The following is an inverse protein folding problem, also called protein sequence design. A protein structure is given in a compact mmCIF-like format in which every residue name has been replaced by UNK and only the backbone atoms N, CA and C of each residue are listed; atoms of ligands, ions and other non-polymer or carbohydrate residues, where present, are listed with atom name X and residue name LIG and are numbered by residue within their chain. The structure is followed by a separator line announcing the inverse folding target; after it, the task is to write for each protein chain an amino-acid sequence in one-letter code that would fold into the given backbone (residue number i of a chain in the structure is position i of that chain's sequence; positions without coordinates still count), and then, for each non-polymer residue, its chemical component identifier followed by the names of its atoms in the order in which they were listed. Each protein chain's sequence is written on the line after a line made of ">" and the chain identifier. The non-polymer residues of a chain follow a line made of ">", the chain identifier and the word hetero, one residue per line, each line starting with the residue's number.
data_IF_592134329956
#
_entry.id   IF_592134329956
#
_cell.length_a   1.000
_cell.length_b   1.000
_cell.length_c   1.000
_cell.angle_alpha   90.00
_cell.angle_beta   90.00
_cell.angle_gamma   90.00
#
_symmetry.space_group_name_H-M   'P 1'
#
loop_
_entity.id
_entity.type
_entity.pdbx_description
1 polymer ?
#
# COMPACT_ATOMS: atom_id res chain seq x y z
N UNK A 1 7.17 8.03 -27.23
CA UNK A 1 5.74 8.01 -27.07
C UNK A 1 5.51 9.38 -26.21
N UNK A 2 3.98 9.64 -27.05
CA UNK A 2 3.87 11.11 -26.01
C UNK A 2 2.95 10.21 -24.89
N UNK A 3 3.25 10.79 -23.37
CA UNK A 3 2.24 10.35 -22.07
C UNK A 3 1.23 10.92 -22.25
N UNK A 4 0.02 10.05 -21.87
CA UNK A 4 -1.53 10.19 -22.01
C UNK A 4 -2.07 11.54 -21.07
N UNK A 5 -2.87 12.19 -21.84
CA UNK A 5 -3.18 13.26 -21.95
C UNK A 5 -3.76 13.69 -20.26
N UNK A 6 -3.91 12.75 -19.71
CA UNK A 6 -3.92 12.33 -17.60
C UNK A 6 -3.16 12.83 -17.57
N UNK A 7 -1.86 13.14 -17.55
CA UNK A 7 -0.71 12.95 -17.34
C UNK A 7 -0.15 14.42 -17.57
N UNK A 8 -0.45 15.13 -17.02
CA UNK A 8 -0.17 16.72 -17.44
C UNK A 8 0.91 17.31 -16.45
N UNK A 9 1.97 17.85 -16.82
CA UNK A 9 3.22 18.72 -15.63
C UNK A 9 1.86 19.33 -14.55
N UNK A 10 0.94 19.83 -14.55
CA UNK A 10 0.43 20.16 -13.18
C UNK A 10 0.10 19.11 -12.11
N UNK A 11 0.07 18.20 -13.19
CA UNK A 11 -0.50 16.84 -12.04
C UNK A 11 0.64 16.41 -11.43
N UNK A 12 1.85 16.03 -12.52
CA UNK A 12 2.70 15.95 -12.10
C UNK A 12 3.96 16.27 -10.80
N UNK A 13 3.60 17.99 -10.88
CA UNK A 13 3.71 18.95 -9.65
C UNK A 13 3.26 18.49 -8.35
N UNK A 14 1.75 18.38 -8.67
CA UNK A 14 0.55 18.37 -7.34
C UNK A 14 0.95 16.72 -6.55
N UNK A 15 1.84 15.59 -7.54
CA UNK A 15 1.96 14.64 -6.61
C UNK A 15 3.43 14.83 -5.78
N UNK A 16 3.85 15.32 -6.77
CA UNK A 16 5.44 15.40 -6.21
C UNK A 16 5.54 15.98 -4.70
N UNK A 17 4.86 17.09 -4.35
CA UNK A 17 4.28 17.85 -3.47
C UNK A 17 3.89 16.99 -2.37
N UNK A 18 3.20 15.67 -2.47
CA UNK A 18 2.83 14.81 -1.87
C UNK A 18 3.96 13.68 -0.92
N UNK A 19 5.27 14.45 -1.64
CA UNK A 19 6.08 13.18 -1.16
C UNK A 19 6.82 14.00 -0.04
N UNK A 20 7.11 13.58 0.98
CA UNK A 20 7.54 13.62 1.83
C UNK A 20 9.31 14.33 1.90
N UNK A 21 9.84 15.35 1.38
CA UNK A 21 11.06 15.44 1.46
C UNK A 21 12.05 17.10 1.87
N UNK A 22 12.17 17.68 2.32
CA UNK A 22 13.43 19.03 2.18
C UNK A 22 14.61 18.97 2.10
N UNK A 23 15.01 18.51 1.09
CA UNK A 23 16.61 18.22 0.28
C UNK A 23 16.09 18.34 -1.15
N UNK A 24 17.01 18.89 -2.08
CA UNK A 24 17.21 18.85 -2.83
C UNK A 24 17.67 18.05 -4.44
N UNK A 25 17.72 17.09 -3.23
CA UNK A 25 18.30 15.59 -3.63
C UNK A 25 16.76 14.82 -4.69
N UNK A 26 16.98 14.55 -5.31
CA UNK A 26 16.01 13.91 -6.53
C UNK A 26 16.38 12.66 -7.49
N UNK A 27 15.25 11.89 -8.40
CA UNK A 27 16.13 10.90 -9.21
C UNK A 27 14.94 10.94 -10.43
N UNK A 28 15.59 10.24 -11.27
CA UNK A 28 14.67 10.73 -12.47
C UNK A 28 13.30 9.03 -12.38
N UNK A 29 12.19 9.64 -12.68
CA UNK A 29 11.53 8.99 -12.84
C UNK A 29 11.41 8.46 -14.81
N UNK A 30 11.63 7.01 -15.07
CA UNK A 30 11.53 6.44 -16.55
C UNK A 30 9.83 6.03 -16.90
N UNK A 31 10.05 6.40 -18.07
CA UNK A 31 8.89 5.85 -18.89
C UNK A 31 9.54 4.76 -18.97
N UNK A 32 8.66 3.09 -18.95
CA UNK A 32 9.17 2.20 -19.11
C UNK A 32 9.77 1.73 -20.51
N UNK A 33 8.91 1.31 -21.48
CA UNK A 33 9.45 1.56 -22.63
C UNK A 33 10.13 2.14 -23.58
N UNK A 34 10.10 3.31 -23.34
CA UNK A 34 11.56 4.16 -24.17
C UNK A 34 12.21 4.40 -23.55
N UNK A 35 12.53 4.77 -22.26
CA UNK A 35 13.93 5.54 -21.32
C UNK A 35 14.01 6.72 -21.00
N UNK A 36 12.57 7.01 -21.78
CA UNK A 36 12.38 8.75 -21.07
C UNK A 36 12.25 8.99 -20.01
N UNK A 37 12.50 9.94 -19.48
CA UNK A 37 12.27 10.94 -17.96
C UNK A 37 10.65 11.43 -18.19
N UNK A 38 9.88 10.36 -17.33
CA UNK A 38 8.41 11.00 -17.02
C UNK A 38 8.95 12.53 -16.15
N UNK A 39 9.55 12.32 -15.23
CA UNK A 39 9.78 13.77 -14.29
C UNK A 39 10.97 13.11 -13.40
N UNK A 40 11.20 14.36 -12.46
CA UNK A 40 12.59 14.01 -11.06
C UNK A 40 11.67 14.02 -9.97
N UNK A 41 11.83 12.95 -9.51
CA UNK A 41 10.52 13.09 -8.12
C UNK A 41 11.47 13.26 -7.00
N UNK A 42 11.28 13.88 -5.72
CA UNK A 42 12.36 14.58 -5.06
C UNK A 42 12.29 13.07 -3.75
N UNK A 43 13.68 13.00 -3.53
CA UNK A 43 14.06 11.57 -2.76
C UNK A 43 14.25 12.18 -1.05
N UNK A 44 13.49 11.61 -0.41
CA UNK A 44 13.42 11.35 0.89
C UNK A 44 14.79 11.15 1.82
N UNK A 45 15.19 11.74 3.15
CA UNK A 45 16.35 11.81 3.89
C UNK A 45 15.94 11.33 5.23
N UNK A 46 16.67 9.91 5.69
CA UNK A 46 16.35 10.03 6.79
C UNK A 46 15.31 10.77 8.00
N UNK A 47 16.21 11.88 8.38
CA UNK A 47 15.32 13.41 8.70
C UNK A 47 13.97 13.45 8.27
N UNK A 48 14.20 13.41 6.54
CA UNK A 48 12.14 13.40 6.39
C UNK A 48 11.50 12.50 6.81
N UNK A 49 11.77 10.81 6.52
CA UNK A 49 11.59 9.98 7.26
C UNK A 49 10.94 10.06 8.49
N UNK A 50 11.67 10.45 9.65
CA UNK A 50 11.46 11.06 11.21
C UNK A 50 10.86 11.95 11.23
N UNK A 51 10.14 12.87 10.57
CA UNK A 51 9.45 14.01 10.07
C UNK A 51 8.43 13.34 9.28
N UNK A 52 8.02 12.60 8.88
CA UNK A 52 6.94 11.80 8.14
C UNK A 52 6.14 11.07 9.43
N UNK A 53 6.79 10.22 10.00
CA UNK A 53 6.40 9.77 11.19
C UNK A 53 6.01 10.53 12.26
N UNK A 54 6.57 11.96 13.05
CA UNK A 54 6.22 12.71 13.79
C UNK A 54 4.70 13.40 13.48
N UNK A 55 4.73 13.80 12.03
CA UNK A 55 3.34 14.46 11.45
C UNK A 55 2.35 13.27 11.49
N UNK A 56 2.81 11.58 10.83
CA UNK A 56 1.99 10.74 10.95
C UNK A 56 0.87 10.54 12.55
N UNK A 57 2.20 10.16 13.21
CA UNK A 57 1.84 10.36 14.62
C UNK A 57 0.96 11.54 15.55
N UNK A 58 1.04 12.50 15.27
CA UNK A 58 0.24 13.56 15.28
C UNK A 58 -1.13 13.42 15.00
N UNK A 59 -1.24 13.36 13.49
CA UNK A 59 -2.53 13.24 12.70
C UNK A 59 -3.60 12.01 13.12
N UNK A 60 -2.64 10.95 13.84
CA UNK A 60 -3.04 9.52 14.50
C UNK A 60 -4.23 10.04 15.57
N UNK A 61 -3.78 10.31 16.50
CA UNK A 61 -4.65 10.64 17.62
C UNK A 61 -5.51 11.08 17.14
N UNK A 62 -6.29 11.86 16.75
CA UNK A 62 -7.09 13.08 16.02
C UNK A 62 -8.29 11.97 15.53
N UNK A 63 -7.64 10.88 14.75
CA UNK A 63 -8.29 10.22 13.69
C UNK A 63 -8.86 8.73 14.48
N UNK A 64 -8.12 8.31 15.26
CA UNK A 64 -8.05 7.59 16.23
C UNK A 64 -9.92 7.51 17.19
N UNK A 65 -9.35 8.53 17.61
CA UNK A 65 -10.48 9.21 18.18
C UNK A 65 -12.00 9.81 17.71
N UNK A 66 -12.19 9.65 16.23
CA UNK A 66 -13.16 9.21 15.56
C UNK A 66 -13.98 8.50 15.80
N UNK A 67 -15.48 8.37 15.78
CA UNK A 67 -16.10 7.05 15.85
C UNK A 67 -16.00 6.49 14.39
N UNK A 68 -15.97 5.18 14.54
CA UNK A 68 -15.84 4.43 13.47
C UNK A 68 -16.34 4.40 11.66
N UNK A 69 -17.85 4.75 12.59
CA UNK A 69 -18.65 5.69 10.88
C UNK A 69 -18.12 6.63 10.21
N UNK A 70 -17.28 7.74 10.75
CA UNK A 70 -16.71 8.63 10.21
C UNK A 70 -15.91 8.44 9.52
N UNK A 71 -14.51 7.39 10.05
CA UNK A 71 -13.92 6.84 9.00
C UNK A 71 -14.12 6.26 8.08
N UNK A 72 -15.20 5.52 7.99
CA UNK A 72 -16.01 4.76 7.23
C UNK A 72 -16.43 5.14 5.67
N UNK A 73 -16.80 6.64 6.28
CA UNK A 73 -17.54 7.78 5.63
C UNK A 73 -16.37 8.34 4.39
N UNK A 74 -15.33 8.00 5.30
CA UNK A 74 -13.89 8.71 4.36
C UNK A 74 -13.71 7.56 3.30
N UNK A 75 -13.75 6.45 3.59
CA UNK A 75 -12.93 5.29 3.08
C UNK A 75 -14.15 5.31 1.81
N UNK A 76 -14.96 5.03 2.37
CA UNK A 76 -16.56 5.03 1.20
C UNK A 76 -16.53 6.09 0.11
N UNK A 77 -15.83 7.53 0.46
CA UNK A 77 -15.80 8.63 -0.65
C UNK A 77 -14.57 8.25 -1.80
N UNK A 78 -13.59 8.11 -0.94
CA UNK A 78 -12.33 7.22 -1.88
C UNK A 78 -12.87 6.49 -2.68
N UNK A 79 -13.41 4.85 -2.35
CA UNK A 79 -13.93 3.66 -3.10
C UNK A 79 -14.67 4.92 -4.58
N UNK A 80 -15.29 5.69 -4.05
CA UNK A 80 -16.22 6.02 -5.13
C UNK A 80 -15.13 7.11 -6.23
N UNK A 81 -14.14 8.08 -5.49
CA UNK A 81 -13.23 8.72 -6.06
C UNK A 81 -12.18 7.84 -6.93
N UNK A 82 -12.13 7.20 -6.23
CA UNK A 82 -10.76 5.58 -7.27
C UNK A 82 -11.30 4.83 -8.22
N UNK A 83 -12.61 4.94 -8.39
CA UNK A 83 -13.40 4.42 -9.42
C UNK A 83 -13.49 5.37 -10.75
N UNK A 84 -14.33 6.50 -10.02
CA UNK A 84 -14.42 7.71 -11.03
C UNK A 84 -13.00 8.69 -11.61
N UNK A 85 -11.71 7.99 -11.32
CA UNK A 85 -10.88 8.66 -11.80
C UNK A 85 -9.40 6.95 -12.27
N UNK A 86 -10.11 5.87 -12.04
CA UNK A 86 -9.44 5.01 -12.59
C UNK A 86 -8.51 4.86 -13.69
N UNK A 87 -9.08 5.76 -14.67
CA UNK A 87 -7.88 6.02 -15.62
C UNK A 87 -6.65 6.78 -15.91
N UNK A 88 -7.15 7.68 -15.09
CA UNK A 88 -5.59 8.65 -14.79
C UNK A 88 -4.59 7.36 -13.67
N UNK A 89 -5.26 6.97 -12.64
CA UNK A 89 -4.49 5.79 -12.15
C UNK A 89 -3.59 4.55 -12.88
N UNK A 90 -4.45 4.45 -13.99
CA UNK A 90 -4.20 3.30 -14.82
C UNK A 90 -3.19 3.62 -15.74
N UNK A 91 -3.30 4.77 -15.88
CA UNK A 91 -2.19 5.88 -17.30
C UNK A 91 -0.94 5.73 -16.67
N UNK A 92 -0.96 6.41 -15.10
CA UNK A 92 0.41 6.41 -14.60
C UNK A 92 1.19 5.20 -14.35
N UNK A 93 0.34 4.03 -14.10
CA UNK A 93 0.80 2.50 -13.67
C UNK A 93 1.54 1.99 -15.26
N UNK A 94 1.00 2.15 -16.38
CA UNK A 94 1.54 1.53 -17.27
C UNK A 94 2.46 2.54 -17.72
N UNK A 95 2.77 3.94 -17.51
CA UNK A 95 3.63 4.55 -18.01
C UNK A 95 5.12 4.72 -16.71
N UNK A 96 4.82 4.27 -15.67
CA UNK A 96 6.24 3.64 -14.54
C UNK A 96 6.36 2.13 -14.85
N UNK A 97 5.27 1.32 -14.93
CA UNK A 97 5.56 -0.09 -15.10
C UNK A 97 5.43 -0.89 -16.14
N UNK A 98 5.51 -0.44 -17.18
CA UNK A 98 5.00 -1.23 -18.59
C UNK A 98 4.00 -1.86 -18.66
N UNK A 99 2.90 -1.71 -17.42
CA UNK A 99 1.70 -2.79 -17.06
C UNK A 99 0.97 -3.24 -18.11
N UNK A 100 0.49 -4.15 -18.96
CA UNK A 100 -0.56 -4.00 -19.76
C UNK A 100 -1.92 -3.45 -18.92
N UNK A 101 -2.29 -2.65 -19.47
CA UNK A 101 -3.96 -2.00 -18.96
C UNK A 101 -4.90 -2.87 -18.69
N UNK A 102 -5.15 -3.75 -18.76
CA UNK A 102 -5.91 -4.53 -18.04
C UNK A 102 -5.46 -5.36 -16.62
N UNK A 103 -4.27 -5.42 -16.56
CA UNK A 103 -3.34 -6.17 -15.62
C UNK A 103 -3.30 -4.85 -14.48
N UNK A 104 -3.68 -3.31 -14.95
CA UNK A 104 -3.68 -2.42 -14.20
C UNK A 104 -4.89 -1.69 -13.75
N UNK A 105 -5.72 -2.02 -14.47
CA UNK A 105 -7.16 -2.20 -13.46
C UNK A 105 -7.90 -2.92 -12.71
N UNK A 106 -7.20 -4.27 -13.22
CA UNK A 106 -6.86 -5.25 -11.96
C UNK A 106 -6.94 -5.14 -10.68
N UNK A 107 -5.50 -3.99 -10.95
CA UNK A 107 -4.87 -3.94 -9.26
C UNK A 107 -6.00 -1.98 -8.88
N UNK A 108 -6.75 -1.12 -9.81
CA UNK A 108 -7.60 -0.98 -9.40
C UNK A 108 -8.72 -1.36 -8.79
N UNK A 109 -9.21 -2.66 -9.50
CA UNK A 109 -10.31 -3.64 -9.03
C UNK A 109 -10.01 -3.94 -7.24
N UNK A 110 -8.83 -4.41 -7.16
CA UNK A 110 -8.52 -5.20 -6.48
C UNK A 110 -8.35 -4.30 -5.17
N UNK A 111 -7.79 -2.79 -4.64
CA UNK A 111 -7.78 -1.87 -4.17
C UNK A 111 -9.37 -1.56 -3.57
N UNK A 112 -9.99 -1.52 -4.17
CA UNK A 112 -11.92 -1.37 -4.33
C UNK A 112 -12.62 -2.78 -3.73
N UNK A 113 -12.26 -3.47 -4.34
CA UNK A 113 -13.21 -4.61 -3.48
C UNK A 113 -12.93 -4.62 -2.00
N UNK A 114 -10.98 -4.80 -1.79
CA UNK A 114 -10.52 -4.58 -0.37
C UNK A 114 -11.39 -3.75 0.40
N UNK A 115 -11.24 -2.82 -0.12
CA UNK A 115 -11.83 -1.26 0.60
C UNK A 115 -13.16 -1.85 0.86
N UNK A 116 -14.41 -2.00 -0.13
CA UNK A 116 -15.52 -2.80 -0.02
C UNK A 116 -15.98 -3.66 1.03
N UNK A 117 -14.46 -4.78 1.36
CA UNK A 117 -15.04 -5.96 2.10
C UNK A 117 -15.02 -5.22 3.58
N UNK A 118 -13.28 -4.67 3.77
CA UNK A 118 -13.01 -3.59 5.24
C UNK A 118 -14.44 -2.58 5.71
N UNK A 119 -14.83 -1.59 4.67
CA UNK A 119 -16.32 -1.14 5.01
C UNK A 119 -17.56 -1.93 4.94
N UNK A 120 -17.50 -3.32 4.99
CA UNK A 120 -18.65 -4.17 5.45
C UNK A 120 -18.25 -4.82 6.52
N UNK A 121 -17.11 -5.57 6.73
CA UNK A 121 -16.66 -6.15 8.40
C UNK A 121 -16.05 -5.40 9.56
N UNK A 122 -15.69 -4.48 9.13
CA UNK A 122 -15.27 -3.16 10.14
C UNK A 122 -15.83 -3.63 11.67
N UNK A 123 -16.82 -3.02 11.53
CA UNK A 123 -17.73 -2.92 12.82
C UNK A 123 -17.86 -4.54 13.72
N UNK A 124 -17.81 -5.13 12.73
CA UNK A 124 -17.79 -6.74 13.57
C UNK A 124 -16.46 -6.61 13.87
N UNK A 125 -15.34 -6.58 13.13
CA UNK A 125 -13.91 -7.19 13.46
C UNK A 125 -13.66 -5.90 14.49
N UNK A 126 -14.01 -5.01 14.32
CA UNK A 126 -13.33 -3.76 15.41
C UNK A 126 -14.20 -3.74 16.86
N UNK A 127 -15.36 -4.08 16.40
CA UNK A 127 -16.19 -3.90 18.17
C UNK A 127 -15.61 -5.13 19.13
N UNK A 128 -15.57 -4.60 20.21
CA UNK A 128 -16.03 -5.08 21.36
C UNK A 128 -16.46 -6.57 21.76
N UNK A 129 -15.43 -7.53 22.17
CA UNK A 129 -15.79 -8.51 22.02
C UNK A 129 -15.76 -9.55 23.70
N UNK A 130 -17.03 -9.79 24.46
CA UNK A 130 -17.10 -10.16 25.49
C UNK A 130 -16.52 -11.44 25.47
N UNK A 131 -15.75 -11.94 26.40
CA UNK A 131 -15.21 -12.57 27.02
C UNK A 131 -15.80 -13.71 28.25
N UNK A 132 -14.93 -14.57 29.00
CA UNK A 132 -15.58 -15.17 30.23
C UNK A 132 -14.60 -14.58 31.13
N UNK A 133 -14.93 -14.08 32.69
CA UNK A 133 -14.24 -13.89 33.60
C UNK A 133 -13.80 -14.44 34.36
N UNK A 134 -12.91 -14.19 35.30
CA UNK A 134 -12.24 -15.28 36.13
C UNK A 134 -12.75 -15.77 36.72
N UNK A 135 -13.47 -14.78 37.61
CA UNK A 135 -14.81 -15.36 38.47
C UNK A 135 -16.01 -15.92 38.11
N UNK A 136 -17.10 -16.62 37.60
CA UNK A 136 -17.94 -17.26 37.02
C UNK A 136 -19.12 -16.34 37.49
N UNK A 137 -19.94 -15.61 36.79
CA UNK A 137 -20.74 -14.74 37.39
C UNK A 137 -20.50 -13.30 37.70
N UNK A 138 -19.91 -13.70 38.56
CA UNK A 138 -19.40 -12.31 39.26
C UNK A 138 -18.62 -11.15 38.50
N UNK A 139 -17.49 -11.93 37.76
CA UNK A 139 -16.64 -11.03 36.75
C UNK A 139 -17.21 -10.75 35.32
N UNK A 140 -17.05 -9.90 34.49
CA UNK A 140 -16.78 -9.34 33.37
C UNK A 140 -15.58 -9.27 32.90
N UNK A 141 -15.23 -9.73 31.52
CA UNK A 141 -14.09 -9.68 31.02
C UNK A 141 -14.52 -8.75 29.56
N UNK A 142 -14.02 -7.58 28.63
CA UNK A 142 -14.15 -7.08 27.09
C UNK A 142 -12.74 -7.34 26.89
N UNK A 143 -12.59 -7.69 25.57
CA UNK A 143 -12.05 -7.34 24.34
C UNK A 143 -12.09 -6.39 23.55
N UNK A 144 -11.15 -5.26 23.23
CA UNK A 144 -11.12 -3.86 22.97
C UNK A 144 -10.26 -4.12 22.03
N UNK A 145 -10.24 -3.70 21.34
CA UNK A 145 -9.21 -3.35 19.93
C UNK A 145 -9.47 -1.98 19.81
N UNK A 146 -7.37 -1.60 20.20
CA UNK A 146 -7.13 0.00 19.87
C UNK A 146 -6.61 -0.18 18.79
N UNK A 147 -6.07 0.89 17.88
CA UNK A 147 -5.03 1.22 16.75
C UNK A 147 -3.85 0.95 17.33
N UNK A 148 -2.43 0.38 16.98
CA UNK A 148 -1.57 0.38 16.98
C UNK A 148 -0.54 1.56 16.85
N UNK A 149 -0.67 2.43 16.26
CA UNK A 149 -0.18 3.53 15.69
C UNK A 149 0.01 4.36 14.38
N UNK A 150 0.98 4.22 14.08
CA UNK A 150 1.98 4.26 12.63
C UNK A 150 2.35 3.43 11.82
N UNK A 151 1.63 2.97 11.21
CA UNK A 151 2.26 1.84 10.16
C UNK A 151 3.22 2.54 8.98
N UNK A 152 4.16 1.64 9.39
CA UNK A 152 5.18 1.35 8.13
C UNK A 152 4.83 0.69 6.82
N UNK A 153 4.72 0.97 5.78
CA UNK A 153 4.64 0.61 4.78
C UNK A 153 5.70 0.16 3.56
N UNK A 154 6.23 -1.11 2.97
CA UNK A 154 7.53 -0.95 2.33
C UNK A 154 6.12 -2.02 0.56
N UNK A 155 6.96 -1.32 0.30
CA UNK A 155 6.02 -1.74 -1.73
C UNK A 155 6.43 -2.41 -2.63
N UNK A 156 6.42 -3.15 -3.54
CA UNK A 156 7.63 -3.41 -4.59
C UNK A 156 6.61 -2.79 -5.48
N UNK A 157 7.17 -2.55 -7.43
CA UNK A 157 7.06 -2.13 -8.10
C UNK A 157 5.90 -2.69 -8.92
N UNK A 158 6.05 -4.25 -8.30
CA UNK A 158 5.67 -5.48 -9.49
C UNK A 158 3.65 -4.92 -9.22
N UNK A 159 3.29 -4.61 -8.00
CA UNK A 159 1.56 -4.33 -7.70
C UNK A 159 1.50 -3.27 -6.87
N UNK A 160 1.87 -2.27 -7.49
CA UNK A 160 2.64 -1.20 -6.73
C UNK A 160 1.15 -0.90 -5.74
N UNK A 161 -0.19 -0.89 -6.28
CA UNK A 161 -1.80 -0.29 -5.70
C UNK A 161 -2.01 -1.56 -5.12
N UNK A 162 -1.68 -2.75 -5.38
CA UNK A 162 -2.79 -3.91 -4.65
C UNK A 162 -1.55 -3.97 -3.04
N UNK A 163 -0.20 -3.60 -3.63
CA UNK A 163 0.91 -4.05 -2.12
C UNK A 163 0.67 -2.94 -1.10
N UNK A 164 0.23 -1.42 -1.57
CA UNK A 164 0.36 -0.36 -0.81
C UNK A 164 -1.03 0.17 -0.26
N UNK A 165 -1.69 -0.13 -0.88
CA UNK A 165 -3.15 0.64 -1.09
C UNK A 165 -3.91 -0.65 -0.16
N UNK A 166 -4.02 -1.78 -0.52
CA UNK A 166 -5.18 -2.81 0.13
C UNK A 166 -4.58 -3.22 1.54
N UNK A 167 -2.87 -3.22 2.00
CA UNK A 167 -2.45 -2.95 2.89
C UNK A 167 -3.12 -1.46 3.94
N UNK A 168 -2.87 -0.53 3.18
CA UNK A 168 -3.25 0.84 3.95
C UNK A 168 -4.67 1.09 4.12
N UNK A 169 -5.57 0.55 3.62
CA UNK A 169 -6.64 0.97 3.78
C UNK A 169 -7.67 0.15 5.50
N UNK A 170 -7.16 -1.03 5.42
CA UNK A 170 -7.73 -1.79 7.07
C UNK A 170 -6.66 -1.04 7.65
N UNK A 171 -5.48 -0.59 7.69
CA UNK A 171 -5.14 0.59 9.05
C UNK A 171 -5.17 1.57 8.82
N UNK A 172 -6.17 2.11 7.60
CA UNK A 172 -6.99 3.29 7.75
C UNK A 172 -8.08 3.15 8.96
N UNK A 173 -8.93 2.76 8.58
CA UNK A 173 -10.06 1.89 8.93
C UNK A 173 -10.21 1.84 10.38
N UNK A 174 -9.10 0.89 11.03
CA UNK A 174 -8.73 0.68 12.19
C UNK A 174 -8.18 1.69 12.90
N UNK A 175 -8.07 2.80 12.75
CA UNK A 175 -7.23 4.25 13.24
C UNK A 175 -6.12 4.32 13.36
N UNK A 176 -5.23 3.91 13.15
CA UNK A 176 -3.79 4.14 12.62
C UNK A 176 -3.88 5.07 11.30
N UNK A 177 -2.61 5.66 11.10
CA UNK A 177 -2.26 6.35 10.10
C UNK A 177 -1.18 5.13 9.59
N UNK A 178 -0.39 6.13 8.40
CA UNK A 178 0.30 5.38 7.47
C UNK A 178 1.97 6.01 6.59
N UNK A 179 2.82 5.48 7.04
CA UNK A 179 4.14 6.26 6.37
C UNK A 179 4.25 5.06 5.29
N UNK A 180 4.11 4.99 3.69
CA UNK A 180 4.50 4.28 2.74
C UNK A 180 5.87 5.12 2.30
N UNK A 181 6.57 3.59 1.76
CA UNK A 181 7.65 4.03 0.75
C UNK A 181 7.19 3.34 -0.01
N UNK A 182 6.58 3.84 -1.50
CA UNK A 182 6.80 2.80 -2.87
C UNK A 182 8.12 2.56 -3.08
N UNK A 183 8.06 1.60 -4.25
CA UNK A 183 8.95 1.49 -4.76
C UNK A 183 9.51 2.35 -5.99
N UNK A 184 10.46 3.22 -6.26
CA UNK A 184 11.11 4.65 -6.64
C UNK A 184 10.56 4.29 -8.62
N UNK A 185 9.96 3.08 -8.92
CA UNK A 185 9.53 3.15 -10.11
C UNK A 185 8.09 3.36 -10.38
N UNK A 186 7.46 3.05 -8.80
CA UNK A 186 6.02 3.53 -9.44
C UNK A 186 5.58 4.16 -8.57
N UNK A 187 6.24 5.16 -7.76
CA UNK A 187 5.75 6.24 -6.98
C UNK A 187 4.26 7.23 -7.80
N UNK A 188 4.24 7.29 -8.95
CA UNK A 188 3.35 8.16 -9.05
C UNK A 188 1.44 7.58 -9.21
N UNK A 189 1.71 6.20 -9.48
CA UNK A 189 0.08 5.94 -9.45
C UNK A 189 -0.25 5.71 -7.91
N UNK A 190 0.56 5.64 -7.20
CA UNK A 190 0.42 4.89 -6.01
C UNK A 190 0.21 6.29 -5.08
N UNK A 191 1.25 7.62 -5.75
CA UNK A 191 0.60 9.58 -5.02
C UNK A 191 -0.79 9.99 -5.39
N UNK A 192 -1.21 9.20 -6.78
CA UNK A 192 -2.64 9.77 -6.91
C UNK A 192 -3.69 9.15 -5.81
N UNK A 193 -3.51 7.64 -5.80
CA UNK A 193 -4.30 7.53 -4.70
C UNK A 193 -4.66 8.41 -3.38
N UNK A 194 -3.09 8.61 -2.85
CA UNK A 194 -2.88 8.90 -2.00
C UNK A 194 -3.18 10.69 -1.78
N UNK A 195 -3.59 11.42 -3.04
CA UNK A 195 -4.11 12.68 -3.44
C UNK A 195 -5.39 12.76 -3.43
N UNK A 196 -6.42 11.16 -3.86
CA UNK A 196 -7.96 10.96 -3.87
C UNK A 196 -8.35 11.14 -2.43
N UNK A 197 -7.65 10.10 -1.39
CA UNK A 197 -7.58 9.85 0.05
C UNK A 197 -8.35 10.72 0.62
N UNK A 198 -6.62 12.34 0.38
CA UNK A 198 -7.40 13.68 0.73
C UNK A 198 -8.46 14.41 0.59
N UNK A 199 -9.03 14.28 -0.92
CA UNK A 199 -9.67 14.58 -1.29
C UNK A 199 -10.83 14.35 -0.92
N UNK A 200 -11.22 12.91 -0.43
CA UNK A 200 -11.91 12.27 0.00
C UNK A 200 -12.29 12.61 1.57
N UNK A 201 -11.30 13.22 2.06
CA UNK A 201 -11.68 14.06 3.27
C UNK A 201 -10.54 13.40 4.57
N UNK A 202 -9.65 12.47 4.03
CA UNK A 202 -8.73 12.17 4.78
C UNK A 202 -7.78 13.22 5.55
N UNK A 203 -7.66 13.52 6.87
CA UNK A 203 -6.74 14.79 7.55
C UNK A 203 -5.44 14.40 7.32
N UNK A 204 -5.11 15.89 6.32
CA UNK A 204 -3.97 16.05 6.18
C UNK A 204 -2.93 15.69 7.18
N UNK A 205 -1.59 14.79 6.58
CA UNK A 205 -0.65 14.35 7.46
C UNK A 205 -0.69 12.70 7.84
N UNK A 206 -1.73 12.65 8.00
CA UNK A 206 -2.41 10.69 8.03
C UNK A 206 -1.91 9.94 7.39
N UNK A 207 -1.74 10.48 5.84
CA UNK A 207 -0.53 9.13 4.91
C UNK A 207 0.48 9.92 4.76
N UNK A 208 1.07 9.78 5.05
CA UNK A 208 2.50 10.33 4.69
C UNK A 208 3.05 9.75 2.86
N UNK A 209 4.03 9.92 2.12
CA UNK A 209 4.64 9.16 0.80
C UNK A 209 5.78 9.33 1.43
N UNK A 210 7.35 8.67 1.60
CA UNK A 210 9.03 9.09 1.38
C UNK A 210 9.20 8.12 0.35
N UNK A 211 10.07 8.23 -0.13
CA UNK A 211 10.97 7.94 -1.82
C UNK A 211 12.04 7.95 -1.20
N UNK A 212 12.89 6.78 -1.82
CA UNK A 212 14.74 7.13 -1.73
C UNK A 212 15.01 4.91 -1.41
N UNK A 213 16.38 4.96 -1.49
CA UNK A 213 16.70 3.51 -1.10
C UNK A 213 16.47 3.17 0.22
N UNK A 214 16.79 1.87 0.21
CA UNK A 214 16.86 1.26 1.30
C UNK A 214 17.58 1.42 2.46
N UNK A 215 18.99 1.72 1.94
CA UNK A 215 19.65 2.37 3.46
C UNK A 215 18.81 3.77 4.05
N UNK A 216 18.56 4.09 3.11
CA UNK A 216 18.45 6.28 3.82
C UNK A 216 16.96 6.60 4.42
N UNK A 217 16.08 5.47 3.60
CA UNK A 217 14.75 5.69 3.89
C UNK A 217 13.82 4.25 4.58
N UNK A 218 14.05 3.25 3.95
CA UNK A 218 13.77 1.89 4.34
C UNK A 218 13.82 1.40 5.77
N UNK A 219 14.85 1.97 6.24
CA UNK A 219 15.55 1.34 7.40
C UNK A 219 15.18 2.36 8.76
N UNK A 220 15.42 3.72 8.54
CA UNK A 220 14.43 4.44 9.38
C UNK A 220 13.18 4.56 9.24
N UNK A 221 12.25 3.72 8.22
CA UNK A 221 10.92 3.54 8.38
C UNK A 221 10.62 3.16 9.16
N UNK A 222 11.59 1.30 9.16
CA UNK A 222 11.12 0.46 10.31
C UNK A 222 11.70 1.16 11.69
N UNK A 223 12.54 1.67 11.92
CA UNK A 223 12.58 2.03 12.85
C UNK A 223 12.03 2.96 13.94
N UNK A 224 11.38 3.66 13.01
CA UNK A 224 9.86 4.85 13.51
C UNK A 224 8.94 3.85 13.55
N UNK A 225 8.53 3.28 12.80
CA UNK A 225 7.24 2.18 13.31
C UNK A 225 6.73 1.77 14.33
N UNK A 226 5.20 1.58 14.07
CA UNK A 226 4.81 0.89 15.40
C UNK A 226 4.64 -0.57 14.97
N UNK A 227 4.65 -0.72 13.61
CA UNK A 227 4.19 -2.25 13.31
C UNK A 227 4.83 -1.52 11.63
N UNK A 228 5.11 -2.55 11.10
CA UNK A 228 5.73 -2.63 9.41
C UNK A 228 5.36 -4.11 8.84
N UNK A 229 4.41 -3.46 7.38
CA UNK A 229 4.05 -4.51 6.41
C UNK A 229 5.50 -4.21 5.23
N UNK A 230 5.65 -5.22 4.47
CA UNK A 230 6.66 -5.27 3.87
C UNK A 230 6.41 -6.06 2.70
N UNK A 231 5.89 -5.78 1.90
CA UNK A 231 6.43 -6.59 -0.21
C UNK A 231 7.33 -6.80 -0.53
N UNK A 232 8.10 -7.51 -0.75
CA UNK A 232 9.27 -7.74 -1.38
C UNK A 232 10.07 -8.81 -1.67
N UNK A 233 11.47 -8.62 -2.06
CA UNK A 233 12.10 -10.25 -2.05
C UNK A 233 12.54 -11.00 -0.29
N UNK A 234 12.67 -11.77 -0.66
CA UNK A 234 12.78 -13.01 0.69
C UNK A 234 14.44 -12.18 1.50
N UNK A 235 15.46 -11.82 0.28
CA UNK A 235 16.55 -11.64 1.47
C UNK A 235 16.26 -10.38 2.04
N UNK A 236 15.51 -9.46 1.38
CA UNK A 236 15.12 -7.61 1.82
C UNK A 236 14.05 -8.35 2.77
N UNK A 237 13.41 -8.88 2.65
CA UNK A 237 12.33 -9.55 4.02
C UNK A 237 12.81 -10.29 5.22
N UNK A 238 13.93 -10.76 5.41
CA UNK A 238 14.65 -11.45 6.56
C UNK A 238 15.48 -9.95 6.76
N UNK A 239 16.05 -9.27 6.25
CA UNK A 239 16.52 -7.99 7.13
C UNK A 239 15.36 -7.22 8.17
N UNK A 240 14.66 -7.08 6.73
CA UNK A 240 13.25 -6.28 7.79
C UNK A 240 12.79 -6.83 8.68
N UNK A 241 12.40 -8.17 9.13
CA UNK A 241 12.31 -9.05 10.08
C UNK A 241 13.26 -9.22 11.22
N UNK A 242 14.72 -9.23 10.89
CA UNK A 242 15.27 -8.78 11.73
C UNK A 242 15.64 -7.65 12.06
N UNK A 243 15.20 -6.55 11.79
CA UNK A 243 15.18 -5.42 12.01
C UNK A 243 13.56 -4.99 12.87
N UNK A 244 12.45 -5.95 12.51
CA UNK A 244 11.53 -5.19 13.11
C UNK A 244 12.18 -6.19 14.73
N UNK A 245 12.26 -7.20 14.64
CA UNK A 245 12.06 -8.15 16.07
C UNK A 245 13.63 -6.90 17.19
N UNK A 246 14.65 -6.58 16.71
CA UNK A 246 15.32 -5.75 17.25
C UNK A 246 14.97 -4.58 18.27
N UNK A 247 13.89 -3.78 17.40
CA UNK A 247 12.73 -2.66 17.93
C UNK A 247 11.90 -2.89 18.49
N UNK A 248 11.30 -4.55 18.64
CA UNK A 248 10.15 -5.17 19.31
C UNK A 248 8.97 -4.89 18.68
N UNK A 249 8.53 -4.68 17.61
CA UNK A 249 7.74 -4.63 16.56
C UNK A 249 7.40 -5.64 15.49
N UNK A 250 5.81 -5.51 15.82
CA UNK A 250 5.22 -6.79 14.69
C UNK A 250 5.41 -6.48 13.14
N UNK A 251 5.40 -7.29 12.55
CA UNK A 251 5.70 -7.03 11.15
C UNK A 251 4.97 -8.15 10.44
N UNK A 252 4.57 -7.99 8.89
CA UNK A 252 4.16 -8.93 8.00
C UNK A 252 4.89 -9.16 6.98
N UNK A 253 5.40 -10.16 6.17
CA UNK A 253 6.34 -10.31 5.74
C UNK A 253 5.50 -10.85 4.06
N UNK A 254 5.22 -10.26 2.91
CA UNK A 254 5.06 -11.11 2.14
C UNK A 254 6.20 -11.00 0.85
N UNK A 255 6.59 -12.71 0.85
CA UNK A 255 8.04 -12.50 0.05
C UNK A 255 7.62 -13.30 -1.16
N UNK A 256 8.71 -13.62 -2.19
CA UNK A 256 8.45 -14.70 -2.99
C UNK A 256 8.36 -15.55 -2.82
N UNK A 257 8.04 -16.89 -3.95
CA UNK A 257 7.61 -18.16 -3.80
C UNK A 257 8.10 -19.30 -4.98
N UNK A 258 8.09 -19.94 -4.82
CA UNK A 258 8.03 -21.11 -5.95
C UNK A 258 6.86 -21.75 -5.89
N UNK A 259 5.59 -21.37 -6.87
CA UNK A 259 4.27 -22.08 -6.92
C UNK A 259 4.25 -23.46 -8.00
N UNK A 260 3.60 -24.42 -7.47
CA UNK A 260 4.10 -25.14 -8.13
C UNK A 260 2.50 -25.81 -8.69
N UNK A 261 2.27 -25.62 -10.25
CA UNK A 261 1.04 -26.84 -10.87
C UNK A 261 0.94 -28.08 -10.83
N UNK A 262 0.18 -28.24 -10.12
CA UNK A 262 -0.02 -30.20 -10.41
C UNK A 262 -1.34 -30.75 -10.84
N UNK A 263 -1.00 -31.64 -12.04
CA UNK A 263 -1.93 -31.76 -13.25
C UNK A 263 -2.55 -33.02 -12.61
N UNK A 264 -3.64 -33.34 -12.03
CA UNK A 264 -3.62 -34.97 -11.94
C UNK A 264 -4.39 -35.49 -13.33
N UNK A 265 -4.73 -36.75 -13.43
CA UNK A 265 -4.39 -37.18 -14.64
C UNK A 265 -6.10 -37.34 -15.26
N UNK A 266 -7.29 -37.20 -14.22
CA UNK A 266 -8.55 -36.51 -15.02
C UNK A 266 -8.79 -35.66 -15.30
N UNK A 267 -7.83 -34.45 -15.21
CA UNK A 267 -7.76 -32.57 -15.43
C UNK A 267 -8.29 -32.82 -16.76
N UNK A 268 -8.95 -31.87 -16.99
CA UNK A 268 -9.59 -31.13 -18.73
C UNK A 268 -7.99 -30.28 -18.92
N UNK A 269 -7.78 -30.76 -20.49
CA UNK A 269 -6.44 -30.69 -20.51
C UNK A 269 -6.80 -29.19 -21.28
N UNK A 270 -7.65 -28.73 -21.79
CA UNK A 270 -7.58 -27.28 -22.37
C UNK A 270 -8.02 -26.41 -21.44
N UNK A 271 -8.85 -26.55 -20.17
CA UNK A 271 -8.66 -25.85 -18.76
C UNK A 271 -7.32 -25.57 -18.49
N UNK A 272 -6.96 -27.05 -18.01
CA UNK A 272 -5.44 -26.78 -17.43
C UNK A 272 -4.64 -26.03 -18.04
N UNK A 273 -4.61 -25.95 -19.73
CA UNK A 273 -3.30 -25.50 -20.15
C UNK A 273 -3.66 -23.79 -20.22
N UNK A 274 -4.97 -23.43 -20.09
CA UNK A 274 -5.27 -21.85 -20.74
C UNK A 274 -4.98 -21.77 -18.83
N UNK A 275 -5.28 -22.19 -17.58
CA UNK A 275 -5.09 -21.69 -16.40
C UNK A 275 -3.53 -22.03 -16.05
N UNK A 276 -2.64 -23.25 -16.84
CA UNK A 276 -1.24 -22.98 -16.22
C UNK A 276 -0.85 -21.61 -17.47
N UNK A 277 -1.14 -21.27 -18.27
CA UNK A 277 -0.32 -20.25 -19.51
C UNK A 277 -0.91 -18.54 -18.61
N UNK A 278 -2.00 -18.59 -18.13
CA UNK A 278 -2.20 -17.40 -16.91
C UNK A 278 -1.53 -17.23 -16.04
N UNK A 279 -1.28 -18.73 -15.13
CA UNK A 279 -0.67 -18.09 -13.74
C UNK A 279 0.68 -18.34 -14.04
N UNK A 280 0.86 -18.52 -15.08
CA UNK A 280 2.48 -18.64 -15.20
C UNK A 280 3.06 -16.95 -16.18
N UNK A 281 1.78 -16.65 -16.98
CA UNK A 281 2.64 -15.44 -17.36
C UNK A 281 1.70 -13.97 -16.62
N UNK A 282 0.88 -14.59 -15.62
CA UNK A 282 0.40 -13.33 -15.36
C UNK A 282 1.25 -12.08 -14.75
N UNK A 283 0.78 -10.80 -15.30
CA UNK A 283 2.05 -9.69 -15.13
C UNK A 283 3.22 -9.97 -15.91
N UNK A 284 3.18 -10.46 -17.04
CA UNK A 284 4.48 -10.86 -17.74
C UNK A 284 5.07 -11.97 -16.69
N UNK A 285 5.07 -12.78 -15.39
CA UNK A 285 5.67 -13.44 -14.94
C UNK A 285 6.03 -13.15 -13.84
N UNK A 286 5.58 -11.57 -13.03
CA UNK A 286 6.39 -10.49 -12.63
C UNK A 286 5.78 -10.61 -11.30
N UNK A 287 4.88 -11.65 -10.71
CA UNK A 287 3.93 -12.29 -9.71
C UNK A 287 4.60 -12.91 -8.87
N UNK A 288 4.80 -12.93 -7.22
CA UNK A 288 5.11 -13.71 -6.15
C UNK A 288 4.29 -14.85 -6.32
N UNK A 289 2.45 -15.47 -7.17
CA UNK A 289 2.26 -15.64 -6.81
C UNK A 289 2.01 -16.80 -8.43
N UNK A 290 2.61 -16.44 -9.77
CA UNK A 290 2.71 -16.95 -10.66
C UNK A 290 3.03 -18.49 -10.17
N UNK A 291 3.04 -19.37 -11.22
CA UNK A 291 3.52 -20.46 -11.15
C UNK A 291 4.92 -20.58 -11.77
N UNK A 292 6.01 -21.41 -11.40
CA UNK A 292 6.99 -21.63 -12.13
C UNK A 292 7.18 -23.19 -11.76
#
# INVERSE_FOLDING_TARGET
>A
MTLPASITEQRLSELKGLITSSGASTYDLLEVYTGDVITKLPQSSADDVAKAFEQARAAQRGWAALPLQKRLAVMKRFHTLLLDNHETVVDLMQAETGKARRMSFEEVCDVVMTTSHYLKVAKRVLGETRRGGVVPVASKSTEVRVPMGVIGIISPWNFPLATSLSDAMPALIAGNAVVLKPDNKSTLCVAECVRLLYEAGLPQGLFQLVCGGGPDVGEPLIDHADFVMFTGSTATGKFVGARAGENLIDCTLELGGKNPLIVLPDANLDETIAGASFGTYLNAGQACMHIE
#
